data_IF_363661776897
#
_entry.id   IF_363661776897
#
_cell.length_a   1.000
_cell.length_b   1.000
_cell.length_c   1.000
_cell.angle_alpha   90.00
_cell.angle_beta   90.00
_cell.angle_gamma   90.00
#
_symmetry.space_group_name_H-M   'P 1'
#
loop_
_entity.id
_entity.type
_entity.pdbx_description
1 polymer ?
#
# COMPACT_ATOMS: atom_id res chain seq x y z
N UNK A 1 -11.84 13.44 -29.22
CA UNK A 1 -11.60 13.14 -27.43
C UNK A 1 -10.38 14.32 -27.18
N UNK A 2 -10.51 15.11 -26.01
CA UNK A 2 -9.10 15.71 -25.19
C UNK A 2 -8.62 14.69 -25.13
N UNK A 3 -7.38 15.11 -25.73
CA UNK A 3 -6.13 14.12 -25.56
C UNK A 3 -5.48 13.77 -23.99
N UNK A 4 -6.01 15.12 -23.36
CA UNK A 4 -5.85 14.90 -21.50
C UNK A 4 -7.18 13.94 -21.22
N UNK A 5 -8.06 14.24 -21.77
CA UNK A 5 -9.20 13.05 -20.66
C UNK A 5 -8.94 11.94 -21.71
N UNK A 6 -8.22 11.45 -22.46
CA UNK A 6 -7.53 10.18 -23.00
C UNK A 6 -7.16 9.51 -22.19
N UNK A 7 -5.41 10.71 -22.15
CA UNK A 7 -4.87 9.64 -20.40
C UNK A 7 -5.51 9.60 -19.69
N UNK A 8 -6.48 10.02 -18.97
CA UNK A 8 -7.21 9.90 -18.13
C UNK A 8 -7.65 8.70 -17.66
N UNK A 9 -8.61 8.95 -18.75
CA UNK A 9 -9.67 7.36 -18.86
C UNK A 9 -8.48 6.03 -19.54
N UNK A 10 -7.67 6.31 -19.89
CA UNK A 10 -6.48 5.32 -19.98
C UNK A 10 -5.73 4.80 -18.89
N UNK A 11 -5.47 5.67 -18.09
CA UNK A 11 -4.75 5.32 -17.01
C UNK A 11 -5.92 4.63 -15.40
N UNK A 12 -7.45 5.34 -15.66
CA UNK A 12 -8.65 4.78 -15.39
C UNK A 12 -8.61 3.32 -15.65
N UNK A 13 -8.20 2.70 -16.58
CA UNK A 13 -7.87 1.53 -17.30
C UNK A 13 -6.83 0.79 -16.82
N UNK A 14 -6.14 1.46 -17.05
CA UNK A 14 -4.51 0.78 -16.46
C UNK A 14 -4.93 0.52 -14.34
N UNK A 15 -5.44 1.33 -13.72
CA UNK A 15 -5.43 0.93 -12.58
C UNK A 15 -6.72 -0.10 -11.96
N UNK A 16 -7.34 -0.53 -13.29
CA UNK A 16 -7.94 -1.71 -13.07
C UNK A 16 -7.69 -2.91 -12.54
N UNK A 17 -6.30 -2.84 -13.15
CA UNK A 17 -5.47 -4.19 -12.93
C UNK A 17 -5.27 -4.45 -11.83
N UNK A 18 -4.82 -3.39 -10.71
CA UNK A 18 -4.70 -3.85 -9.67
C UNK A 18 -5.69 -4.83 -8.58
N UNK A 19 -6.93 -4.86 -9.36
CA UNK A 19 -7.89 -5.98 -8.89
C UNK A 19 -7.68 -7.55 -8.86
N UNK A 20 -6.53 -7.67 -9.63
CA UNK A 20 -5.96 -8.71 -10.36
C UNK A 20 -4.81 -9.43 -9.51
N UNK A 21 -4.12 -8.31 -8.84
CA UNK A 21 -3.20 -8.51 -7.54
C UNK A 21 -3.29 -9.17 -6.21
N UNK A 22 -2.99 -10.23 -6.08
CA UNK A 22 -3.34 -11.24 -4.96
C UNK A 22 -1.95 -10.90 -3.72
N UNK A 23 -2.52 -10.79 -2.82
CA UNK A 23 -1.89 -10.50 -1.54
C UNK A 23 -2.05 -11.91 -1.13
N UNK A 24 -0.78 -12.14 -0.05
CA UNK A 24 -1.25 -13.13 0.91
C UNK A 24 -2.05 -13.02 2.40
N UNK A 25 -2.51 -11.79 2.68
CA UNK A 25 -3.58 -11.92 3.58
C UNK A 25 -4.66 -12.24 3.12
N UNK A 26 -5.49 -12.75 4.05
CA UNK A 26 -6.62 -13.60 3.96
C UNK A 26 -7.59 -12.81 4.48
N UNK A 27 -8.51 -12.73 3.91
CA UNK A 27 -9.96 -11.86 4.18
C UNK A 27 -10.70 -12.17 5.88
N UNK A 28 -11.41 -11.41 6.13
CA UNK A 28 -11.66 -11.74 7.31
C UNK A 28 -13.13 -13.29 7.47
N UNK A 29 -12.62 -13.78 6.23
CA UNK A 29 -14.10 -15.20 6.02
C UNK A 29 -12.63 -16.59 5.72
N UNK A 30 -10.98 -16.08 6.47
CA UNK A 30 -10.42 -17.33 6.63
C UNK A 30 -10.50 -18.17 5.54
N UNK A 31 -10.41 -17.81 4.35
CA UNK A 31 -11.18 -18.59 2.85
C UNK A 31 -10.29 -17.75 1.82
N UNK A 32 -10.94 -16.48 1.29
CA UNK A 32 -10.36 -15.71 0.55
C UNK A 32 -9.10 -14.80 0.21
N UNK A 33 -7.91 -14.91 -0.39
CA UNK A 33 -7.00 -13.72 -0.08
C UNK A 33 -7.56 -12.54 -0.98
N UNK A 34 -6.94 -11.08 -0.10
CA UNK A 34 -7.30 -9.92 -0.67
C UNK A 34 -6.67 -9.63 -1.98
N UNK A 35 -6.97 -8.90 -2.58
CA UNK A 35 -6.28 -7.69 -3.74
C UNK A 35 -6.06 -6.46 -3.14
N UNK A 36 -5.01 -6.24 -3.77
CA UNK A 36 -4.48 -4.47 -3.11
C UNK A 36 -5.61 -3.70 -3.63
N UNK A 37 -6.62 -3.85 -4.89
CA UNK A 37 -7.35 -2.34 -4.37
C UNK A 37 -8.49 -2.76 -3.74
N UNK A 38 -8.69 -4.27 -2.81
CA UNK A 38 -9.73 -4.56 -1.73
C UNK A 38 -8.64 -3.77 -0.49
N UNK A 39 -7.74 -3.98 -0.12
CA UNK A 39 -6.51 -3.73 0.81
C UNK A 39 -6.35 -2.08 0.57
N UNK A 40 -6.37 -1.53 -0.38
CA UNK A 40 -6.49 0.33 -0.21
C UNK A 40 -7.76 0.77 -0.40
N UNK A 41 -8.78 0.16 -0.57
CA UNK A 41 -9.89 0.74 -0.06
C UNK A 41 -10.49 0.58 1.69
N UNK A 42 -9.72 -0.45 2.16
CA UNK A 42 -10.20 -0.86 3.45
C UNK A 42 -9.04 0.50 4.18
N UNK A 43 -8.13 0.38 3.85
CA UNK A 43 -6.95 1.47 4.43
C UNK A 43 -7.98 2.60 4.22
N UNK A 44 -8.17 3.32 3.36
CA UNK A 44 -8.89 4.59 3.05
C UNK A 44 -9.58 4.97 3.80
N UNK A 45 -10.69 4.02 4.05
CA UNK A 45 -11.43 3.84 4.77
C UNK A 45 -11.51 3.69 6.57
N UNK A 46 -10.09 3.32 6.63
CA UNK A 46 -9.86 3.51 8.08
C UNK A 46 -9.17 4.49 8.12
N UNK A 47 -8.56 5.22 7.30
CA UNK A 47 -7.51 6.61 7.62
C UNK A 47 -9.23 7.89 7.90
N UNK A 48 -9.86 7.52 7.29
CA UNK A 48 -11.00 8.17 7.19
C UNK A 48 -11.47 8.39 8.93
N UNK A 49 -11.52 7.24 9.63
CA UNK A 49 -12.16 6.66 10.64
C UNK A 49 -10.88 7.07 11.37
N UNK A 50 -10.31 6.79 11.84
CA UNK A 50 -8.99 6.75 12.75
C UNK A 50 -7.69 7.93 12.88
N UNK A 51 -8.15 9.07 11.85
CA UNK A 51 -7.12 10.13 11.69
C UNK A 51 -7.27 10.84 12.83
N UNK A 52 -8.64 11.08 13.72
CA UNK A 52 -8.47 11.16 14.75
C UNK A 52 -7.79 10.93 16.19
N UNK A 53 -6.69 9.68 15.97
CA UNK A 53 -5.75 8.95 16.83
C UNK A 53 -4.46 9.21 16.33
N UNK A 54 -4.36 10.29 14.94
CA UNK A 54 -2.58 10.52 14.84
C UNK A 54 -2.36 11.15 15.30
N UNK A 55 -0.90 11.07 15.99
CA UNK A 55 0.21 11.66 16.71
C UNK A 55 0.24 13.01 16.42
N UNK A 56 0.22 13.55 15.47
CA UNK A 56 -0.03 15.15 14.94
C UNK A 56 -1.05 15.26 13.97
N UNK A 57 -1.27 16.63 13.60
CA UNK A 57 -2.16 16.80 12.44
C UNK A 57 -1.85 16.32 11.06
N UNK A 58 -2.83 15.40 10.56
CA UNK A 58 -2.66 14.83 9.27
C UNK A 58 -3.59 15.55 7.97
N UNK A 59 -3.30 15.95 7.06
CA UNK A 59 -4.26 15.91 5.91
C UNK A 59 -4.79 14.51 5.27
N UNK A 60 -5.77 14.23 5.63
CA UNK A 60 -6.81 13.12 5.51
C UNK A 60 -6.69 12.61 4.18
N UNK A 61 -7.21 14.27 3.51
CA UNK A 61 -7.19 13.77 1.96
C UNK A 61 -5.66 13.31 0.88
N UNK A 62 -5.22 14.18 1.57
CA UNK A 62 -3.25 13.40 1.00
C UNK A 62 -3.30 11.82 1.19
N UNK A 63 -3.56 11.45 2.71
CA UNK A 63 -3.41 10.86 3.70
C UNK A 63 -4.04 9.38 2.74
N UNK A 64 -4.89 9.55 2.25
CA UNK A 64 -6.24 8.82 1.47
C UNK A 64 -5.32 8.49 0.41
N UNK A 65 -5.08 9.60 -0.42
CA UNK A 65 -4.77 9.35 -1.86
C UNK A 65 -3.35 8.82 -2.04
N UNK A 66 -2.23 8.84 -0.49
CA UNK A 66 -1.12 7.77 -0.38
C UNK A 66 -1.27 6.72 -0.34
N UNK A 67 -2.16 6.08 0.01
CA UNK A 67 -3.24 4.71 0.29
C UNK A 67 -3.54 3.97 -0.74
N UNK A 68 -4.44 4.73 -1.63
CA UNK A 68 -5.37 4.62 -2.89
C UNK A 68 -4.05 4.16 -4.39
N UNK A 69 -3.05 5.23 -3.80
CA UNK A 69 -1.79 5.04 -5.21
C UNK A 69 -0.22 4.14 -4.77
N UNK A 70 -0.02 3.15 -3.65
CA UNK A 70 1.22 3.30 -3.04
C UNK A 70 1.10 1.79 -3.55
N UNK A 71 0.28 0.99 -4.21
CA UNK A 71 0.52 -0.20 -4.72
C UNK A 71 0.14 -0.44 -5.72
N UNK A 72 -0.18 0.77 -6.86
CA UNK A 72 -0.34 1.26 -8.20
C UNK A 72 0.75 0.16 -8.86
N UNK A 73 1.91 0.17 -8.09
CA UNK A 73 3.08 0.04 -8.61
C UNK A 73 3.57 -1.59 -8.98
N UNK A 74 2.60 -2.49 -8.12
CA UNK A 74 2.50 -3.38 -8.46
C UNK A 74 1.87 -4.31 -9.10
N UNK A 75 1.23 -3.76 -10.08
CA UNK A 75 0.40 -3.76 -11.38
C UNK A 75 1.56 -4.32 -11.89
N UNK A 76 2.86 -4.04 -12.48
CA UNK A 76 3.83 -3.89 -13.00
C UNK A 76 5.04 -5.27 -12.06
N UNK A 77 5.58 -4.80 -10.66
CA UNK A 77 6.34 -5.60 -10.13
C UNK A 77 5.85 -6.81 -9.48
N UNK A 78 4.67 -7.01 -9.22
CA UNK A 78 3.98 -7.40 -8.23
C UNK A 78 4.01 -7.63 -7.00
N UNK A 79 3.01 -8.38 -6.26
CA UNK A 79 3.09 -7.96 -4.71
C UNK A 79 4.30 -8.67 -4.09
N UNK A 80 5.24 -8.25 -3.33
CA UNK A 80 6.41 -8.79 -2.42
C UNK A 80 5.62 -8.82 -1.55
N UNK A 81 5.81 -10.16 -0.75
CA UNK A 81 5.56 -10.45 0.27
C UNK A 81 6.49 -10.22 1.86
N UNK A 82 5.86 -9.76 2.67
CA UNK A 82 7.16 -8.94 3.46
C UNK A 82 8.43 -9.87 4.23
N UNK A 83 7.87 -10.99 4.06
CA UNK A 83 8.99 -12.23 4.51
C UNK A 83 9.52 -12.74 3.29
N UNK A 84 9.43 -12.33 1.74
CA UNK A 84 10.20 -13.50 1.31
C UNK A 84 11.79 -12.32 0.71
N UNK A 85 12.67 -12.93 1.52
CA UNK A 85 14.27 -12.48 1.35
C UNK A 85 14.63 -12.31 0.53
N UNK A 86 14.36 -13.40 -0.83
CA UNK A 86 14.83 -13.26 -2.39
C UNK A 86 14.09 -12.24 -3.39
N UNK A 87 12.81 -12.13 -3.43
CA UNK A 87 12.36 -10.81 -4.17
C UNK A 87 11.97 -9.59 -3.65
N UNK A 88 12.93 -9.47 -2.16
CA UNK A 88 12.64 -8.27 -1.60
C UNK A 88 14.37 -7.52 -2.22
N UNK A 89 15.05 -8.61 -2.62
CA UNK A 89 16.58 -7.51 -3.36
C UNK A 89 16.11 -7.05 -4.70
N UNK A 90 15.30 -7.35 -5.10
CA UNK A 90 14.95 -6.44 -6.41
C UNK A 90 13.35 -5.90 -6.90
N UNK A 91 12.94 -5.95 -5.31
CA UNK A 91 11.50 -5.08 -5.13
C UNK A 91 11.80 -3.64 -5.78
N UNK A 92 12.57 -2.84 -5.19
CA UNK A 92 12.56 -1.37 -5.57
C UNK A 92 13.32 -1.03 -7.01
N UNK A 93 13.69 -1.88 -7.36
CA UNK A 93 14.26 -1.79 -8.70
C UNK A 93 13.06 -2.40 -9.91
N UNK A 94 12.17 -2.91 -9.09
CA UNK A 94 10.93 -3.50 -10.31
C UNK A 94 10.03 -1.58 -10.11
N UNK A 95 9.70 -1.78 -8.40
CA UNK A 95 8.62 -0.83 -8.37
C UNK A 95 9.08 0.83 -9.01
N UNK A 96 10.14 1.40 -8.78
CA UNK A 96 10.87 2.25 -9.74
C UNK A 96 10.55 2.34 -11.18
N UNK A 97 10.56 1.27 -11.92
CA UNK A 97 10.58 0.95 -13.67
C UNK A 97 9.36 1.27 -13.18
N UNK A 98 7.94 0.49 -12.88
CA UNK A 98 7.06 -0.06 -12.97
C UNK A 98 5.98 1.69 -12.63
N UNK A 99 6.45 2.80 -11.29
CA UNK A 99 6.18 4.08 -11.03
C UNK A 99 6.17 4.67 -12.16
N UNK A 100 8.06 4.47 -13.05
CA UNK A 100 7.65 5.43 -14.07
C UNK A 100 7.08 4.85 -15.37
N UNK A 101 6.60 4.27 -15.55
CA UNK A 101 5.50 3.48 -17.01
C UNK A 101 4.46 3.53 -16.72
N UNK A 102 3.79 3.16 -15.05
CA UNK A 102 2.05 3.67 -15.05
C UNK A 102 2.13 4.83 -14.71
N UNK A 103 2.27 5.55 -13.93
CA UNK A 103 2.20 7.54 -13.80
C UNK A 103 2.28 8.32 -15.42
N UNK A 104 3.15 7.77 -16.27
CA UNK A 104 3.72 8.27 -17.92
C UNK A 104 2.15 8.41 -18.76
N UNK A 105 1.33 7.92 -18.41
CA UNK A 105 -0.03 7.41 -19.02
C UNK A 105 -0.43 8.35 -18.60
N UNK A 106 -0.48 9.39 -17.43
CA UNK A 106 -0.82 10.93 -17.06
C UNK A 106 -0.66 11.77 -17.71
N UNK A 107 -1.28 12.72 -17.76
CA UNK A 107 -0.83 14.15 -18.26
C UNK A 107 0.21 14.88 -17.12
N UNK A 108 1.00 15.47 -17.84
CA UNK A 108 2.73 15.41 -16.59
C UNK A 108 2.59 16.13 -16.16
N UNK A 109 1.80 17.08 -15.64
CA UNK A 109 1.05 17.56 -14.01
C UNK A 109 0.79 16.77 -13.39
N UNK A 110 -0.33 15.76 -13.51
CA UNK A 110 -0.95 14.92 -12.43
C UNK A 110 0.61 13.84 -12.54
N UNK A 111 0.96 13.45 -13.22
CA UNK A 111 1.63 12.27 -13.02
C UNK A 111 3.05 12.98 -11.96
N UNK A 112 3.60 14.16 -12.18
CA UNK A 112 3.90 14.66 -11.15
C UNK A 112 3.69 14.87 -9.71
N UNK A 113 2.51 15.13 -9.61
CA UNK A 113 1.85 15.39 -8.52
C UNK A 113 1.75 14.25 -8.31
N UNK A 114 1.38 13.02 -8.46
CA UNK A 114 1.10 11.19 -7.85
C UNK A 114 2.36 10.83 -7.80
N UNK A 115 3.78 10.96 -8.43
CA UNK A 115 4.89 10.76 -8.43
C UNK A 115 5.47 11.37 -7.04
N UNK A 116 5.22 12.39 -6.72
CA UNK A 116 5.95 13.27 -5.54
C UNK A 116 5.11 12.64 -4.36
N UNK A 117 3.84 12.36 -4.66
CA UNK A 117 2.75 11.62 -3.43
C UNK A 117 3.25 10.55 -3.03
N UNK A 118 3.33 9.57 -3.73
CA UNK A 118 4.58 7.95 -3.78
C UNK A 118 5.43 8.38 -3.16
N UNK A 119 6.20 9.04 -3.49
CA UNK A 119 7.94 9.08 -2.85
C UNK A 119 7.68 9.96 -1.69
N UNK A 120 6.82 10.77 -1.20
CA UNK A 120 6.65 11.02 -0.13
C UNK A 120 5.82 9.99 1.10
N UNK A 121 5.51 9.23 0.38
CA UNK A 121 4.95 7.39 1.05
C UNK A 121 6.32 6.38 1.36
N UNK A 122 6.87 6.75 0.41
CA UNK A 122 8.23 5.92 0.50
C UNK A 122 9.16 6.30 1.49
N UNK A 123 9.79 7.83 1.49
CA UNK A 123 10.57 8.22 2.17
C UNK A 123 9.96 8.21 3.90
N UNK A 124 8.64 7.95 4.01
CA UNK A 124 8.39 7.83 5.71
C UNK A 124 8.80 8.70 6.46
N UNK A 125 8.97 10.41 5.79
CA UNK A 125 9.10 11.13 6.82
C UNK A 125 8.21 12.36 7.42
N UNK A 126 6.92 12.51 6.70
CA UNK A 126 6.13 13.39 6.94
C UNK A 126 4.94 12.97 8.08
N UNK A 127 4.13 13.38 8.90
CA UNK A 127 3.13 12.89 9.29
C UNK A 127 2.21 11.77 8.60
N UNK A 128 1.98 12.40 7.80
CA UNK A 128 0.89 11.55 6.65
C UNK A 128 1.63 10.40 5.69
N UNK A 129 2.96 10.56 5.64
CA UNK A 129 3.36 9.13 5.40
C UNK A 129 3.55 8.26 6.39
N UNK A 130 3.44 8.52 7.55
CA UNK A 130 3.70 7.90 8.47
C UNK A 130 2.70 7.06 9.25
N UNK A 131 1.49 7.68 9.04
CA UNK A 131 -0.13 7.33 9.37
C UNK A 131 -0.49 6.55 8.42
N UNK A 132 -0.10 7.48 7.02
CA UNK A 132 -0.46 6.01 5.82
C UNK A 132 0.41 4.56 6.11
N UNK A 133 1.28 4.25 6.43
CA UNK A 133 2.42 3.38 6.88
C UNK A 133 1.80 2.49 8.13
N UNK A 134 1.36 3.54 8.97
CA UNK A 134 0.18 2.54 10.30
C UNK A 134 -0.88 1.66 9.84
N UNK A 135 -1.45 2.78 8.97
CA UNK A 135 -2.56 2.03 8.72
C UNK A 135 -2.42 0.59 7.38
N UNK A 136 -1.66 1.02 6.82
CA UNK A 136 -0.89 0.24 5.67
C UNK A 136 -0.82 -1.32 6.82
N UNK A 137 0.49 -1.12 8.06
CA UNK A 137 0.52 -2.32 8.52
C UNK A 137 -0.47 -2.48 9.61
N UNK A 138 -1.66 -1.44 9.90
CA UNK A 138 -2.58 -1.70 10.93
C UNK A 138 -3.86 -3.25 10.22
N UNK A 139 -3.97 -2.68 8.89
CA UNK A 139 -4.90 -3.38 8.12
C UNK A 139 -4.93 -5.21 7.92
N UNK A 140 -3.26 -5.76 7.88
CA UNK A 140 -3.45 -6.84 8.31
C UNK A 140 -3.60 -7.84 9.16
N UNK A 141 -3.30 -6.44 10.28
CA UNK A 141 -2.91 -7.16 11.70
C UNK A 141 -4.14 -7.89 11.84
N UNK A 142 -5.32 -6.75 11.55
CA UNK A 142 -6.75 -6.69 11.56
C UNK A 142 -7.40 -8.03 11.22
N UNK A 143 -7.34 -8.05 10.16
CA UNK A 143 -7.66 -9.44 9.17
C UNK A 143 -6.95 -10.83 9.81
N UNK A 144 -5.69 -10.69 9.85
CA UNK A 144 -4.52 -11.96 10.71
C UNK A 144 -5.43 -12.00 12.32
N UNK A 145 -6.10 -10.88 13.14
CA UNK A 145 -6.60 -11.15 14.19
C UNK A 145 -8.25 -11.58 14.37
N UNK A 146 -8.65 -11.63 13.06
CA UNK A 146 -10.17 -11.95 13.01
C UNK A 146 -10.58 -13.06 12.01
N UNK A 147 -8.93 -13.89 10.84
CA UNK A 147 -9.33 -14.68 10.74
C UNK A 147 -8.43 -16.01 11.58
N UNK A 148 -7.78 -15.97 12.99
CA UNK A 148 -6.96 -16.74 14.05
C UNK A 148 -5.54 -16.79 12.79
N UNK A 149 -5.03 -15.66 12.41
CA UNK A 149 -3.69 -15.63 11.88
C UNK A 149 -3.36 -16.39 10.79
N UNK A 150 -4.41 -16.69 10.02
CA UNK A 150 -4.54 -17.53 8.52
C UNK A 150 -2.97 -17.83 7.74
N UNK A 151 -2.43 -16.34 7.36
CA UNK A 151 -1.44 -16.22 6.33
C UNK A 151 -0.34 -16.11 7.03
N UNK A 152 -0.08 -15.69 8.58
CA UNK A 152 1.05 -16.08 9.62
C UNK A 152 1.07 -17.68 9.89
N UNK A 153 0.27 -18.43 10.04
CA UNK A 153 -0.03 -19.94 10.15
C UNK A 153 1.01 -20.55 8.89
N UNK A 154 0.64 -20.23 7.85
CA UNK A 154 0.96 -20.73 6.02
C UNK A 154 1.96 -19.99 5.92
N UNK A 155 2.97 -19.31 6.75
CA UNK A 155 3.52 -18.89 6.33
C UNK A 155 5.31 -18.90 7.54
N UNK A 156 4.45 -19.41 8.80
CA UNK A 156 5.24 -19.79 9.72
C UNK A 156 5.65 -18.63 10.40
N UNK A 157 5.10 -17.60 10.12
CA UNK A 157 5.17 -16.52 10.72
C UNK A 157 5.19 -16.59 12.67
N UNK A 158 5.87 -16.00 13.09
CA UNK A 158 6.46 -16.04 14.42
C UNK A 158 5.82 -14.83 15.49
N UNK A 159 5.43 -14.75 16.37
CA UNK A 159 5.68 -13.31 17.35
C UNK A 159 7.07 -12.85 17.60
N UNK A 160 8.25 -13.45 17.43
CA UNK A 160 9.37 -13.06 17.52
C UNK A 160 9.49 -12.40 15.80
N UNK A 161 9.36 -12.93 14.45
CA UNK A 161 9.82 -12.57 13.56
C UNK A 161 8.97 -11.27 13.39
N UNK A 162 7.75 -11.36 13.63
CA UNK A 162 6.85 -10.18 13.58
C UNK A 162 7.68 -8.59 13.87
N UNK A 163 8.22 -8.98 15.62
CA UNK A 163 8.56 -8.38 16.33
C UNK A 163 10.03 -7.50 15.97
N UNK A 164 10.58 -8.38 15.27
CA UNK A 164 11.90 -8.61 15.32
C UNK A 164 12.20 -7.16 13.66
N UNK A 165 10.67 -7.53 12.38
CA UNK A 165 10.59 -7.03 11.74
C UNK A 165 10.06 -5.43 12.19
N UNK A 166 9.48 -5.12 12.70
CA UNK A 166 8.56 -4.37 13.67
C UNK A 166 9.39 -3.23 14.00
N UNK A 167 11.03 -3.68 14.27
CA UNK A 167 12.20 -3.11 15.36
C UNK A 167 12.64 -2.91 14.26
N UNK A 168 12.47 -3.05 13.11
CA UNK A 168 13.61 -2.60 12.16
C UNK A 168 13.23 -1.25 11.42
N UNK A 169 11.56 -1.78 10.88
CA UNK A 169 11.28 -0.66 10.45
C UNK A 169 10.39 0.43 11.52
N UNK A 170 11.42 1.49 11.51
CA UNK A 170 11.63 2.64 11.98
C UNK A 170 9.91 3.57 11.81
N UNK A 171 9.38 3.02 11.60
CA UNK A 171 7.94 3.55 12.02
C UNK A 171 6.93 3.01 13.07
N UNK A 172 7.76 2.07 14.08
CA UNK A 172 7.60 1.34 15.24
C UNK A 172 7.51 2.81 16.50
N UNK A 173 7.96 3.60 16.45
CA UNK A 173 8.27 4.55 17.51
C UNK A 173 7.09 5.18 17.59
N UNK A 174 5.80 4.37 18.64
CA UNK A 174 4.67 5.23 19.41
C UNK A 174 3.59 5.02 19.11
N UNK A 175 2.70 3.84 18.76
CA UNK A 175 1.40 3.74 19.72
C UNK A 175 1.60 3.71 20.68
#
# INVERSE_FOLDING_TARGET
>A
MDERLKKQLEFCREIDKEKFIGRQTYKSDAQTKENDAEHAWHMAVMTVLLSEYANEKIDVLKTVTMLLIHDIVEIDAGDTYAYDAENLKTQKAREDAAKERIFSILPEEQKDELIKLFDEFEEFKTAESKFAHAMDNLQPLILNNSNGGGDWREHGVTCLLYTSDAADDKAHTHL
#
